data_IF_561916066886
#
_entry.id   IF_561916066886
#
_cell.length_a   1.000
_cell.length_b   1.000
_cell.length_c   1.000
_cell.angle_alpha   90.00
_cell.angle_beta   90.00
_cell.angle_gamma   90.00
#
_symmetry.space_group_name_H-M   'P 1'
#
loop_
_entity.id
_entity.type
_entity.pdbx_description
1 polymer ?
#
# COMPACT_ATOMS: atom_id res chain seq x y z
N UNK A 1 24.12 13.44 5.07
CA UNK A 1 23.55 11.79 4.85
C UNK A 1 22.47 12.02 5.54
N UNK A 2 21.46 12.12 6.82
CA UNK A 2 19.97 12.55 7.35
C UNK A 2 19.62 13.28 5.94
N UNK A 3 19.50 14.15 5.58
CA UNK A 3 18.55 14.92 4.38
C UNK A 3 18.45 14.09 3.61
N UNK A 4 19.64 13.06 2.87
CA UNK A 4 19.34 12.11 1.49
C UNK A 4 18.85 11.14 1.88
N UNK A 5 19.23 10.23 3.23
CA UNK A 5 18.28 9.00 3.50
C UNK A 5 16.94 9.47 3.11
N UNK A 6 16.63 10.70 4.24
CA UNK A 6 14.92 11.09 4.16
C UNK A 6 14.52 11.77 2.89
N UNK A 7 15.40 11.90 2.01
CA UNK A 7 14.88 12.33 0.48
C UNK A 7 14.67 10.87 -0.02
N UNK A 8 15.35 9.88 -0.15
CA UNK A 8 15.55 8.52 -0.94
C UNK A 8 14.13 7.86 -0.13
N UNK A 9 14.12 8.19 1.20
CA UNK A 9 13.26 7.22 1.81
C UNK A 9 12.08 7.47 2.09
N UNK A 10 11.66 8.60 2.02
CA UNK A 10 10.30 9.10 2.58
C UNK A 10 9.65 10.62 1.75
N UNK A 11 10.56 11.03 0.60
CA UNK A 11 10.06 12.16 -0.05
C UNK A 11 10.18 13.47 0.40
N UNK A 12 10.81 13.74 1.78
CA UNK A 12 10.68 14.05 2.43
C UNK A 12 11.83 15.09 3.28
N UNK A 13 12.55 16.48 3.39
CA UNK A 13 13.40 16.83 3.66
C UNK A 13 13.58 16.07 5.27
N UNK A 14 14.80 16.36 5.91
CA UNK A 14 15.60 16.32 7.36
C UNK A 14 14.25 17.44 8.38
N UNK A 15 13.65 18.35 8.05
CA UNK A 15 12.53 19.03 8.77
C UNK A 15 11.37 17.62 9.05
N UNK A 16 11.61 16.79 10.07
CA UNK A 16 10.79 15.49 10.52
C UNK A 16 10.90 15.71 11.63
N UNK A 17 10.28 14.91 12.44
CA UNK A 17 10.53 14.09 13.77
C UNK A 17 11.69 13.36 14.39
N UNK A 18 12.49 13.02 15.15
CA UNK A 18 13.56 12.71 15.09
C UNK A 18 13.87 10.79 14.97
N UNK A 19 12.35 10.53 15.12
CA UNK A 19 12.21 8.82 15.13
C UNK A 19 12.09 8.71 13.80
N UNK A 20 11.40 9.14 13.17
CA UNK A 20 11.34 9.13 11.54
C UNK A 20 12.55 9.13 11.37
N UNK A 21 13.86 10.08 11.09
CA UNK A 21 14.93 10.41 10.61
C UNK A 21 15.66 9.22 11.54
N UNK A 22 15.55 8.54 12.40
CA UNK A 22 16.30 7.78 13.02
C UNK A 22 15.78 6.17 12.08
N UNK A 23 14.55 5.77 11.85
CA UNK A 23 14.23 4.89 11.23
C UNK A 23 14.76 4.74 9.26
N UNK A 24 14.64 6.12 9.22
CA UNK A 24 15.40 6.20 7.58
C UNK A 24 16.90 6.46 8.01
N UNK A 25 17.43 6.46 8.72
CA UNK A 25 18.93 6.26 8.75
C UNK A 25 18.84 4.86 8.82
N UNK A 26 17.89 3.84 9.68
CA UNK A 26 18.35 2.33 9.89
C UNK A 26 18.53 1.69 8.44
N UNK A 27 17.34 2.29 7.43
CA UNK A 27 17.28 1.96 6.31
C UNK A 27 18.71 2.03 4.91
N UNK A 28 19.81 2.72 5.58
CA UNK A 28 20.93 2.68 5.03
C UNK A 28 22.51 1.84 5.86
N UNK A 29 21.23 0.76 6.18
CA UNK A 29 22.55 -0.40 7.54
C UNK A 29 22.99 -1.13 6.09
N UNK A 30 24.54 -1.42 6.46
CA UNK A 30 25.15 -2.49 5.59
C UNK A 30 24.10 -4.25 5.27
N UNK A 31 24.32 -3.99 6.60
CA UNK A 31 23.36 -5.62 7.27
C UNK A 31 21.75 -5.50 6.28
N UNK A 32 21.31 -4.90 5.89
CA UNK A 32 20.09 -5.27 5.25
C UNK A 32 19.85 -5.88 4.23
N UNK A 33 18.73 -6.93 4.40
CA UNK A 33 18.07 -8.24 3.76
C UNK A 33 17.25 -8.06 2.84
N UNK A 34 17.07 -8.68 2.00
CA UNK A 34 16.04 -9.06 0.99
C UNK A 34 15.93 -10.42 0.63
N UNK A 35 13.97 -10.81 0.78
CA UNK A 35 13.13 -12.36 0.48
C UNK A 35 14.44 -12.59 -0.41
N UNK A 36 14.34 -14.25 -1.05
CA UNK A 36 14.86 -14.97 -2.26
C UNK A 36 13.61 -15.18 -2.86
N UNK A 37 13.46 -14.29 -3.75
CA UNK A 37 12.48 -14.03 -4.76
C UNK A 37 11.69 -12.75 -4.31
N UNK A 38 11.97 -12.01 -3.85
CA UNK A 38 11.91 -10.34 -3.61
C UNK A 38 10.57 -10.44 -2.41
N UNK A 39 10.30 -9.10 -1.71
CA UNK A 39 9.67 -8.74 -0.85
C UNK A 39 8.49 -8.85 -0.60
N UNK A 40 7.61 -9.33 -1.85
CA UNK A 40 6.23 -9.44 -2.05
C UNK A 40 6.15 -10.99 -1.54
N UNK A 41 7.35 -11.89 -1.63
CA UNK A 41 6.92 -13.24 -0.73
C UNK A 41 6.08 -13.11 0.57
N UNK A 42 6.72 -11.94 1.16
CA UNK A 42 6.47 -12.04 2.82
C UNK A 42 4.81 -11.98 2.77
N UNK A 43 4.07 -10.70 1.66
CA UNK A 43 2.88 -11.07 1.77
C UNK A 43 1.90 -12.45 1.39
N UNK A 44 2.56 -12.93 0.00
CA UNK A 44 2.17 -13.82 -0.33
C UNK A 44 2.06 -15.13 0.60
N UNK A 45 2.98 -15.65 1.70
CA UNK A 45 3.04 -16.47 2.58
C UNK A 45 2.23 -16.33 3.53
N UNK A 46 2.38 -14.97 3.96
CA UNK A 46 1.22 -14.29 5.44
C UNK A 46 0.12 -15.05 4.90
N UNK A 47 -0.94 -14.25 3.64
CA UNK A 47 -2.00 -14.52 3.24
C UNK A 47 -2.28 -16.06 3.01
N UNK A 48 -1.08 -17.25 2.69
CA UNK A 48 -1.45 -18.18 2.62
C UNK A 48 -1.61 -18.87 3.97
N UNK A 49 -0.71 -18.31 5.04
CA UNK A 49 -0.75 -19.27 6.37
C UNK A 49 -2.14 -18.89 7.41
N UNK A 50 -2.83 -17.22 6.91
CA UNK A 50 -3.82 -16.98 7.73
C UNK A 50 -5.20 -17.43 7.26
N UNK A 51 -5.09 -18.21 5.80
CA UNK A 51 -6.54 -18.97 5.42
C UNK A 51 -7.51 -17.65 5.09
N UNK A 52 -7.18 -16.83 5.23
CA UNK A 52 -8.03 -15.87 4.68
C UNK A 52 -8.63 -15.71 3.70
N UNK A 53 -10.51 -15.14 3.15
CA UNK A 53 -10.53 -15.47 1.45
C UNK A 53 -9.95 -13.85 1.32
N UNK A 54 -9.32 -13.70 0.10
CA UNK A 54 -9.33 -12.29 -0.49
C UNK A 54 -10.02 -12.20 -1.65
N UNK A 55 -10.48 -10.96 -1.22
CA UNK A 55 -11.89 -10.43 -2.50
C UNK A 55 -11.43 -9.15 -2.85
N UNK A 56 -11.30 -9.02 -4.26
CA UNK A 56 -10.90 -7.66 -5.32
C UNK A 56 -11.69 -6.77 -4.98
N UNK A 57 -12.03 -5.98 -4.44
CA UNK A 57 -13.14 -5.14 -4.42
C UNK A 57 -12.52 -3.87 -3.87
N UNK A 58 -13.35 -2.54 -4.50
CA UNK A 58 -13.37 -1.07 -3.45
C UNK A 58 -14.80 -0.98 -2.59
N UNK A 59 -13.71 -0.86 -1.32
CA UNK A 59 -14.56 -0.44 0.04
C UNK A 59 -14.99 1.10 -0.28
N UNK A 60 -16.25 1.28 -0.71
CA UNK A 60 -16.89 2.60 0.15
C UNK A 60 -17.14 3.24 1.30
N UNK A 61 -17.72 1.79 1.82
CA UNK A 61 -18.74 2.40 3.17
C UNK A 61 -18.31 1.74 4.35
N UNK A 62 -18.06 1.69 4.96
CA UNK A 62 -18.63 1.20 6.36
C UNK A 62 -19.55 1.93 7.60
N UNK A 63 -20.60 0.97 7.60
CA UNK A 63 -21.58 1.58 8.15
C UNK A 63 -21.81 0.51 9.55
N UNK A 64 -21.78 1.24 11.22
CA UNK A 64 -22.19 0.78 12.10
C UNK A 64 -22.95 0.90 12.30
N UNK A 65 -23.96 -0.60 12.98
CA UNK A 65 -25.38 -1.11 13.02
C UNK A 65 -25.78 -1.06 14.54
N UNK A 66 -26.81 -1.05 15.08
CA UNK A 66 -27.63 -0.30 16.27
C UNK A 66 -26.96 -2.05 17.15
N UNK A 67 -26.66 -3.02 16.67
CA UNK A 67 -26.59 -4.60 17.56
C UNK A 67 -24.87 -4.66 17.95
N UNK A 68 -23.78 -3.20 17.12
CA UNK A 68 -22.77 -2.80 17.46
C UNK A 68 -21.76 -3.83 16.72
N UNK A 69 -22.39 -4.18 15.66
CA UNK A 69 -21.91 -5.00 14.42
C UNK A 69 -21.15 -3.75 13.29
N UNK A 70 -20.66 -4.16 11.78
CA UNK A 70 -20.31 -3.34 11.16
C UNK A 70 -20.70 -4.17 9.20
N UNK A 71 -21.35 -3.39 8.67
CA UNK A 71 -21.65 -3.30 7.17
C UNK A 71 -20.50 -2.64 6.32
N UNK A 72 -19.62 -3.40 5.84
CA UNK A 72 -19.02 -3.47 4.61
C UNK A 72 -19.72 -3.04 3.36
N UNK A 73 -19.43 -1.88 2.83
CA UNK A 73 -19.98 -1.73 1.47
C UNK A 73 -18.88 -1.73 -0.04
N UNK A 74 -19.00 -2.23 -0.78
CA UNK A 74 -18.04 -2.30 -1.67
C UNK A 74 -18.41 -2.70 -3.34
N UNK A 75 -17.84 -1.84 -4.17
CA UNK A 75 -18.10 -2.45 -5.94
C UNK A 75 -16.66 -3.00 -6.43
N UNK A 76 -17.03 -3.44 -7.62
CA UNK A 76 -16.57 -4.22 -8.06
C UNK A 76 -15.27 -3.17 -8.86
N UNK A 77 -13.69 -3.35 -8.99
CA UNK A 77 -12.58 -2.40 -9.15
C UNK A 77 -13.16 -2.32 -11.25
N UNK A 78 -13.12 -1.12 -11.49
CA UNK A 78 -13.74 -0.78 -12.89
C UNK A 78 -12.47 -0.90 -13.42
N UNK A 79 -12.18 -2.05 -14.43
CA UNK A 79 -10.80 -2.72 -15.35
C UNK A 79 -9.88 -1.66 -15.11
N UNK A 80 -10.22 -0.59 -15.44
CA UNK A 80 -9.08 0.59 -16.66
C UNK A 80 -7.82 1.15 -15.31
N UNK A 81 -7.07 0.74 -14.94
CA UNK A 81 -5.91 1.71 -14.35
C UNK A 81 -4.73 0.56 -14.43
N UNK A 82 -3.67 1.08 -15.21
CA UNK A 82 -2.39 0.10 -15.51
C UNK A 82 -1.59 -0.60 -14.35
N UNK A 83 -1.89 0.29 -12.74
CA UNK A 83 -1.59 -0.62 -11.61
C UNK A 83 -2.21 -1.59 -11.20
N UNK A 84 -3.77 -1.80 -12.03
CA UNK A 84 -4.36 -2.80 -11.76
C UNK A 84 -4.06 -4.17 -12.79
N UNK A 85 -3.40 -3.95 -13.76
CA UNK A 85 -2.57 -4.84 -14.34
C UNK A 85 -1.74 -5.30 -13.71
N UNK A 86 -0.60 -4.43 -13.06
CA UNK A 86 0.18 -5.09 -12.22
C UNK A 86 0.03 -6.23 -10.98
N UNK A 87 -0.92 -5.21 -10.11
CA UNK A 87 -1.16 -6.37 -8.84
C UNK A 87 -1.90 -7.43 -9.51
N UNK A 88 -2.72 -7.89 -10.34
CA UNK A 88 -3.18 -8.75 -10.90
C UNK A 88 -2.35 -9.87 -11.29
N UNK A 89 -1.23 -9.64 -12.40
CA UNK A 89 0.17 -10.20 -12.63
C UNK A 89 0.58 -10.75 -11.66
N UNK A 90 0.58 -10.00 -10.49
CA UNK A 90 1.79 -10.67 -9.33
C UNK A 90 0.92 -11.51 -8.52
N UNK A 91 0.01 -11.52 -8.90
CA UNK A 91 -0.88 -12.55 -7.96
C UNK A 91 -1.56 -14.32 -8.87
N UNK A 92 -1.20 -13.92 -10.00
CA UNK A 92 -1.72 -15.16 -11.26
C UNK A 92 -0.49 -15.80 -11.06
N UNK A 93 0.94 -15.28 -11.30
CA UNK A 93 2.29 -15.89 -11.09
C UNK A 93 2.41 -16.35 -9.99
N UNK A 94 1.59 -16.14 -8.62
CA UNK A 94 2.12 -17.01 -7.41
C UNK A 94 0.78 -17.96 -6.98
N UNK A 95 0.08 -18.47 -7.67
CA UNK A 95 -1.28 -19.25 -7.90
C UNK A 95 -1.19 -19.84 -9.11
N UNK A 96 -0.90 -21.14 -9.44
CA UNK A 96 -1.76 -22.13 -10.50
C UNK A 96 -3.13 -22.59 -10.89
N UNK A 97 -4.07 -21.95 -9.89
CA UNK A 97 -4.89 -22.88 -8.97
C UNK A 97 -6.16 -22.40 -9.42
N UNK A 98 -6.31 -20.72 -10.38
CA UNK A 98 -7.15 -19.98 -10.74
C UNK A 98 -7.16 -19.60 -12.64
N UNK A 99 -7.42 -20.70 -12.98
CA UNK A 99 -7.61 -20.96 -14.88
C UNK A 99 -8.96 -21.04 -14.66
N UNK A 100 -9.60 -19.42 -14.25
CA UNK A 100 -11.37 -19.42 -14.91
C UNK A 100 -11.41 -19.95 -16.14
N UNK A 101 -11.84 -21.12 -16.27
CA UNK A 101 -12.15 -21.80 -17.59
C UNK A 101 -13.62 -21.04 -18.45
N UNK A 102 -13.40 -20.01 -19.43
CA UNK A 102 -14.77 -19.19 -19.78
C UNK A 102 -14.46 -19.49 -21.10
N UNK A 103 -14.42 -21.13 -21.21
CA UNK A 103 -14.87 -21.54 -22.72
C UNK A 103 -16.64 -22.06 -22.85
N UNK A 104 -17.45 -21.11 -23.09
CA UNK A 104 -18.54 -21.15 -24.08
C UNK A 104 -18.45 -20.35 -25.94
N UNK A 105 -17.53 -21.75 -26.67
CA UNK A 105 -18.60 -21.82 -27.38
C UNK A 105 -19.85 -22.56 -27.29
N UNK A 106 -21.29 -21.82 -28.09
CA UNK A 106 -21.77 -22.43 -28.78
C UNK A 106 -23.05 -20.81 -29.68
N UNK A 107 -22.44 -20.86 -30.66
CA UNK A 107 -23.26 -21.14 -31.60
C UNK A 107 -24.79 -21.45 -31.81
N UNK A 108 -26.02 -20.64 -31.62
CA UNK A 108 -27.07 -21.47 -32.73
C UNK A 108 -28.29 -19.76 -33.21
N UNK A 109 -28.66 -19.60 -34.56
CA UNK A 109 -29.29 -19.08 -34.91
C UNK A 109 -30.39 -20.21 -34.59
N UNK A 110 -31.87 -19.18 -34.22
CA UNK A 110 -32.73 -19.73 -35.85
C UNK A 110 -34.20 -19.33 -34.76
N UNK A 111 -35.25 -17.69 -35.42
CA UNK A 111 -36.41 -17.60 -35.66
C UNK A 111 -37.73 -17.89 -34.57
N UNK A 112 -38.12 -16.98 -34.26
CA UNK A 112 -39.75 -16.91 -34.33
C UNK A 112 -40.19 -17.98 -33.91
N UNK A 113 -41.47 -17.30 -32.91
CA UNK A 113 -42.59 -16.41 -33.45
C UNK A 113 -43.21 -15.91 -32.26
N UNK A 114 -45.01 -15.34 -32.63
CA UNK A 114 -45.89 -14.66 -31.80
C UNK A 114 -46.49 -15.09 -30.61
N UNK A 115 -47.36 -14.03 -30.16
CA UNK A 115 -48.71 -14.26 -29.24
C UNK A 115 -48.61 -14.95 -28.25
N UNK A 116 -48.79 -14.49 -27.02
CA UNK A 116 -50.18 -14.15 -26.46
C UNK A 116 -49.99 -13.10 -25.43
N UNK A 117 -51.30 -12.24 -25.16
CA UNK A 117 -51.66 -11.12 -24.20
C UNK A 117 -51.97 -11.97 -22.81
N UNK A 118 -52.01 -11.54 -21.72
CA UNK A 118 -52.80 -10.80 -20.78
C UNK A 118 -52.15 -10.43 -19.46
N UNK A 119 -52.87 -9.19 -19.29
CA UNK A 119 -53.06 -9.01 -17.46
C UNK A 119 -52.43 -9.01 -16.12
N UNK A 120 -52.24 -7.48 -16.21
CA UNK A 120 -52.41 -6.98 -14.37
C UNK A 120 -51.10 -7.78 -13.52
N UNK A 121 -50.57 -6.89 -12.97
CA UNK A 121 -50.36 -6.19 -11.99
C UNK A 121 -49.38 -5.46 -11.99
N UNK A 122 -49.82 -4.08 -11.26
CA UNK A 122 -48.81 -3.19 -10.25
C UNK A 122 -47.54 -3.14 -10.74
N UNK A 123 -46.91 -1.89 -11.42
CA UNK A 123 -45.49 -1.77 -11.20
C UNK A 123 -44.94 -1.23 -9.51
N UNK A 124 -44.32 -1.65 -9.20
CA UNK A 124 -43.56 -0.51 -8.56
C UNK A 124 -42.60 -2.02 -7.81
N UNK A 125 -41.98 -2.66 -8.73
CA UNK A 125 -39.90 -3.24 -8.17
C UNK A 125 -39.23 -2.12 -8.88
N UNK A 126 -38.89 -1.16 -8.49
CA UNK A 126 -37.40 -0.47 -8.42
C UNK A 126 -36.85 -1.47 -8.26
N UNK A 127 -36.95 -2.79 -8.69
CA UNK A 127 -35.02 -2.95 -8.97
C UNK A 127 -34.26 -2.47 -9.52
N UNK A 128 -33.99 -1.23 -9.36
CA UNK A 128 -32.37 -0.96 -9.57
C UNK A 128 -31.19 -1.79 -9.26
N UNK A 129 -31.32 -2.91 -9.14
CA UNK A 129 -30.58 -3.65 -9.05
C UNK A 129 -29.10 -3.69 -9.49
N UNK A 130 -28.43 -2.83 -8.88
CA UNK A 130 -26.91 -2.49 -9.49
C UNK A 130 -26.13 -3.10 -8.81
N UNK A 131 -26.05 -4.17 -9.94
CA UNK A 131 -25.70 -5.87 -9.87
C UNK A 131 -23.92 -5.51 -9.15
N UNK A 132 -23.37 -4.35 -9.26
CA UNK A 132 -21.74 -3.95 -9.10
C UNK A 132 -21.63 -3.57 -7.32
N UNK A 133 -22.84 -3.65 -6.53
CA UNK A 133 -22.49 -2.99 -5.32
C UNK A 133 -22.53 -4.57 -4.29
N UNK A 134 -22.02 -4.76 -3.38
CA UNK A 134 -21.80 -5.86 -2.39
C UNK A 134 -21.31 -5.34 -0.73
N UNK A 135 -22.43 -5.42 -0.21
CA UNK A 135 -23.19 -5.72 1.26
C UNK A 135 -22.46 -6.90 1.96
N UNK A 136 -21.51 -6.79 3.04
CA UNK A 136 -21.41 -7.65 4.09
C UNK A 136 -21.39 -7.31 5.70
N UNK A 137 -21.72 -8.17 6.06
CA UNK A 137 -21.86 -8.06 7.94
C UNK A 137 -20.61 -8.48 8.20
N UNK A 138 -19.49 -8.03 9.34
CA UNK A 138 -18.97 -8.03 10.29
C UNK A 138 -18.64 -8.05 11.58
N UNK A 139 -18.50 -8.83 12.39
CA UNK A 139 -18.09 -8.71 14.17
C UNK A 139 -17.22 -7.91 14.19
N UNK A 140 -15.88 -7.50 13.23
CA UNK A 140 -14.80 -6.65 13.85
C UNK A 140 -14.46 -6.16 12.40
N UNK A 141 -14.22 -4.79 11.97
CA UNK A 141 -13.36 -4.20 10.71
C UNK A 141 -11.54 -3.63 10.81
N UNK A 142 -10.72 -4.11 10.62
CA UNK A 142 -9.38 -3.92 10.68
C UNK A 142 -9.42 -2.65 9.20
N UNK A 143 -8.94 -1.81 9.32
CA UNK A 143 -8.73 -0.61 8.41
C UNK A 143 -7.31 -0.83 7.82
N UNK A 144 -6.58 -1.14 6.63
CA UNK A 144 -5.15 -0.96 6.23
C UNK A 144 -5.16 -0.26 5.09
N UNK A 145 -6.23 0.85 4.59
CA UNK A 145 -6.14 1.68 4.20
C UNK A 145 -5.09 2.97 4.59
N UNK A 146 -4.70 4.22 3.78
CA UNK A 146 -4.25 4.87 4.03
C UNK A 146 -6.23 6.26 4.50
N UNK A 147 -5.55 6.66 5.52
CA UNK A 147 -7.03 7.63 5.71
C UNK A 147 -6.43 8.75 6.35
N UNK A 148 -6.59 10.25 5.75
CA UNK A 148 -5.94 11.38 5.98
C UNK A 148 -7.42 12.39 5.23
N UNK A 149 -6.87 13.78 5.52
CA UNK A 149 -8.23 14.84 5.32
C UNK A 149 -8.24 14.89 3.61
N UNK A 150 -7.06 14.57 2.63
CA UNK A 150 -6.70 14.62 1.62
C UNK A 150 -7.24 13.07 0.84
N UNK A 151 -7.12 12.00 1.75
CA UNK A 151 -7.31 10.93 1.05
C UNK A 151 -8.40 9.69 2.27
N UNK A 152 -9.93 9.77 2.04
CA UNK A 152 -10.84 8.95 2.26
C UNK A 152 -11.74 8.69 1.68
N UNK A 153 -11.65 7.16 0.32
CA UNK A 153 -12.26 6.57 -0.15
C UNK A 153 -13.77 6.22 0.47
N UNK A 154 -13.52 6.09 2.11
CA UNK A 154 -14.57 5.30 2.61
C UNK A 154 -15.16 6.78 3.35
N UNK A 155 -16.87 6.20 3.18
CA UNK A 155 -17.54 6.91 3.62
C UNK A 155 -17.97 6.42 5.17
N UNK A 156 -17.74 6.57 6.09
CA UNK A 156 -18.09 6.35 8.05
C UNK A 156 -19.32 6.32 7.90
N UNK A 157 -20.64 5.68 8.13
CA UNK A 157 -21.93 6.03 8.06
C UNK A 157 -22.37 5.17 9.66
N UNK A 158 -23.29 6.30 10.30
CA UNK A 158 -24.20 6.16 11.41
C UNK A 158 -23.04 5.53 12.91
N UNK A 159 -21.77 6.19 12.86
CA UNK A 159 -21.91 6.36 13.97
C UNK A 159 -22.11 7.36 14.48
N UNK A 160 -22.00 7.38 16.47
CA UNK A 160 -22.08 8.01 17.20
C UNK A 160 -21.10 9.41 17.03
N UNK A 161 -19.66 9.27 17.14
CA UNK A 161 -18.68 10.32 16.52
C UNK A 161 -18.44 10.37 15.41
N UNK A 162 -18.30 11.51 15.13
CA UNK A 162 -17.49 12.14 13.74
C UNK A 162 -16.67 11.11 14.00
N UNK A 163 -15.45 10.71 12.51
CA UNK A 163 -14.63 9.65 12.34
C UNK A 163 -14.29 11.07 11.63
N UNK A 164 -12.49 12.09 12.27
CA UNK A 164 -12.08 12.62 11.42
C UNK A 164 -10.96 12.07 11.09
N UNK A 165 -10.10 12.56 10.32
CA UNK A 165 -8.43 11.82 9.51
C UNK A 165 -7.83 13.56 9.23
N UNK A 166 -6.45 13.50 9.91
CA UNK A 166 -6.02 14.52 9.87
C UNK A 166 -4.79 14.27 8.94
N UNK A 167 -3.43 15.24 8.00
CA UNK A 167 -2.44 15.40 7.92
C UNK A 167 -2.73 14.71 6.17
N UNK A 168 -1.80 14.36 5.46
CA UNK A 168 -1.82 13.70 4.15
C UNK A 168 -0.26 12.65 4.13
N UNK A 169 -0.79 11.70 2.87
CA UNK A 169 0.45 11.10 2.68
C UNK A 169 1.45 11.97 1.72
N UNK A 170 2.46 11.40 1.74
CA UNK A 170 3.27 12.23 0.23
C UNK A 170 3.78 11.22 -0.71
N UNK A 171 3.41 11.61 -1.80
CA UNK A 171 3.34 11.26 -2.84
C UNK A 171 4.88 10.98 -3.68
N UNK A 172 5.32 9.57 -4.04
CA UNK A 172 6.65 9.06 -4.53
C UNK A 172 6.44 8.29 -5.98
N UNK A 173 6.74 8.48 -6.68
CA UNK A 173 7.13 8.14 -8.20
C UNK A 173 8.42 6.90 -8.41
N UNK A 174 7.69 5.82 -8.08
CA UNK A 174 9.06 5.33 -8.74
C UNK A 174 9.43 4.08 -9.75
N UNK A 175 10.15 4.97 -10.77
CA UNK A 175 10.39 4.52 -12.18
C UNK A 175 11.29 3.67 -12.35
N UNK A 176 11.37 2.39 -12.72
CA UNK A 176 11.89 1.09 -12.66
C UNK A 176 12.47 1.49 -14.33
N UNK A 177 13.36 1.52 -14.56
CA UNK A 177 13.98 1.72 -16.35
C UNK A 177 15.02 0.44 -16.19
N UNK A 178 15.24 -0.55 -17.39
CA UNK A 178 16.02 -1.07 -17.67
C UNK A 178 17.13 -0.29 -18.40
N UNK A 179 18.36 -0.45 -18.40
CA UNK A 179 19.22 0.80 -19.39
C UNK A 179 19.75 1.33 -18.89
N UNK A 180 21.31 1.74 -19.81
CA UNK A 180 22.48 2.79 -19.48
C UNK A 180 22.19 4.00 -19.22
N UNK A 181 22.55 4.18 -17.25
CA UNK A 181 22.35 5.61 -16.96
C UNK A 181 23.54 6.19 -17.38
N UNK A 182 23.29 7.44 -17.73
CA UNK A 182 24.11 8.91 -18.13
C UNK A 182 24.33 9.29 -17.41
N UNK A 183 25.87 8.59 -17.06
CA UNK A 183 26.52 9.14 -15.81
C UNK A 183 27.17 10.70 -16.14
N UNK A 184 27.69 11.20 -17.19
CA UNK A 184 28.04 12.35 -17.11
C UNK A 184 26.95 13.86 -17.10
N UNK A 185 25.32 13.37 -17.33
CA UNK A 185 24.45 13.98 -17.27
C UNK A 185 24.38 14.65 -15.88
N UNK A 186 24.28 13.92 -15.01
CA UNK A 186 25.30 13.83 -13.24
C UNK A 186 26.43 14.20 -12.73
N UNK A 187 27.23 14.98 -13.93
CA UNK A 187 28.45 15.38 -13.57
C UNK A 187 29.45 14.08 -13.10
N UNK A 188 28.90 12.82 -12.91
CA UNK A 188 29.80 12.20 -12.91
C UNK A 188 30.68 11.15 -14.04
N UNK A 189 31.85 10.83 -14.09
CA UNK A 189 32.82 10.10 -14.71
C UNK A 189 31.76 8.90 -15.16
N UNK A 190 32.10 8.36 -16.56
CA UNK A 190 31.04 7.57 -16.95
C UNK A 190 31.83 6.02 -16.55
N UNK A 191 33.12 5.85 -16.12
CA UNK A 191 33.60 4.79 -15.18
C UNK A 191 33.41 4.17 -13.83
N UNK A 192 32.61 5.33 -13.77
CA UNK A 192 32.44 5.01 -11.83
C UNK A 192 31.40 3.71 -11.90
N UNK A 193 31.92 2.78 -10.54
CA UNK A 193 30.91 2.27 -10.25
C UNK A 193 29.99 2.83 -9.56
N UNK A 194 28.93 2.90 -9.86
CA UNK A 194 27.81 3.38 -8.67
C UNK A 194 26.87 2.19 -8.37
N UNK A 195 26.25 1.87 -7.62
CA UNK A 195 25.12 1.64 -6.87
C UNK A 195 23.91 2.32 -6.30
N UNK A 196 24.32 3.33 -6.11
CA UNK A 196 23.36 4.48 -5.78
C UNK A 196 23.68 5.52 -5.69
N UNK A 197 23.06 7.00 -5.85
CA UNK A 197 22.94 8.22 -5.95
C UNK A 197 21.91 9.09 -5.08
N UNK A 198 22.31 9.59 -3.90
CA UNK A 198 21.26 10.30 -3.19
C UNK A 198 21.65 11.51 -3.13
N UNK A 199 21.04 11.79 -2.94
CA UNK A 199 20.86 13.84 -3.14
C UNK A 199 20.16 14.58 -2.06
N UNK A 200 21.03 15.62 -1.48
CA UNK A 200 20.69 16.60 -0.58
C UNK A 200 19.71 17.75 -0.95
N UNK A 201 19.55 17.53 -2.24
CA UNK A 201 19.07 19.01 -3.17
C UNK A 201 17.64 18.70 -2.98
N UNK A 202 16.37 18.91 -2.28
CA UNK A 202 15.08 18.82 -2.44
C UNK A 202 14.43 19.28 -3.96
N UNK A 203 15.06 20.07 -4.32
CA UNK A 203 14.10 20.60 -5.42
C UNK A 203 14.73 20.69 -6.52
N UNK A 204 15.72 19.28 -6.81
CA UNK A 204 15.86 18.29 -8.27
C UNK A 204 14.98 17.21 -8.26
N UNK A 205 14.46 16.81 -9.56
CA UNK A 205 13.21 16.34 -9.92
C UNK A 205 13.59 14.85 -9.27
N UNK A 206 14.36 14.02 -9.08
CA UNK A 206 14.45 12.91 -8.29
C UNK A 206 14.93 13.20 -6.68
N UNK A 207 14.27 12.36 -6.07
CA UNK A 207 14.81 11.85 -4.75
C UNK A 207 16.52 10.53 -4.87
N UNK A 208 16.54 10.06 -5.54
CA UNK A 208 17.73 9.24 -5.41
C UNK A 208 18.02 8.02 -6.76
N UNK A 209 18.73 7.57 -7.28
CA UNK A 209 19.04 6.87 -8.52
C UNK A 209 19.45 5.54 -7.69
N UNK A 210 18.64 3.91 -7.51
CA UNK A 210 19.33 3.25 -7.42
C UNK A 210 19.31 1.58 -8.20
N UNK A 211 20.73 1.28 -8.05
CA UNK A 211 20.74 -0.02 -8.99
C UNK A 211 20.34 -0.99 -8.07
N UNK A 212 19.32 -1.51 -9.11
CA UNK A 212 18.53 -3.29 -8.51
C UNK A 212 18.85 -4.53 -9.19
N UNK A 213 19.48 -5.41 -8.00
CA UNK A 213 19.94 -6.65 -8.08
C UNK A 213 19.25 -7.73 -7.72
N UNK A 214 19.65 -8.79 -8.79
CA UNK A 214 18.36 -9.49 -8.55
C UNK A 214 17.95 -10.79 -7.78
N UNK A 215 16.96 -10.86 -6.69
CA UNK A 215 16.93 -10.99 -5.51
C UNK A 215 16.54 -12.29 -5.97
N UNK A 216 16.49 -13.32 -6.82
CA UNK A 216 16.21 -14.81 -7.06
C UNK A 216 18.21 -15.88 -7.10
N UNK A 217 18.92 -14.96 -6.96
CA UNK A 217 20.17 -15.06 -6.73
C UNK A 217 20.95 -15.30 -5.46
N UNK A 218 21.26 -16.40 -4.95
CA UNK A 218 22.27 -15.89 -3.34
C UNK A 218 23.48 -15.57 -4.08
N UNK A 219 23.72 -15.24 -4.82
CA UNK A 219 25.08 -14.60 -5.35
C UNK A 219 24.85 -13.48 -6.11
N UNK A 220 25.47 -12.54 -5.79
CA UNK A 220 25.44 -11.38 -7.34
C UNK A 220 25.98 -11.96 -8.48
N UNK A 221 25.14 -11.75 -9.69
CA UNK A 221 25.66 -12.19 -10.64
C UNK A 221 26.76 -11.55 -11.36
N UNK A 222 27.96 -12.27 -11.96
CA UNK A 222 28.88 -12.04 -12.35
C UNK A 222 28.45 -10.83 -13.25
N UNK A 223 29.45 -9.69 -13.53
CA UNK A 223 29.28 -8.75 -14.16
C UNK A 223 29.59 -8.13 -15.68
N UNK A 224 29.82 -10.10 -16.58
CA UNK A 224 29.25 -10.12 -17.94
C UNK A 224 28.02 -10.45 -18.58
N UNK A 225 26.72 -10.02 -17.24
CA UNK A 225 25.77 -10.28 -17.74
C UNK A 225 25.23 -9.88 -19.09
N UNK A 226 24.49 -10.07 -20.58
CA UNK A 226 24.52 -9.56 -21.68
C UNK A 226 22.61 -8.69 -21.46
N UNK A 227 22.32 -8.20 -20.01
CA UNK A 227 21.61 -7.51 -19.68
C UNK A 227 22.21 -6.39 -19.44
N UNK A 228 20.83 -5.10 -19.61
CA UNK A 228 21.28 -3.89 -19.47
C UNK A 228 21.02 -4.09 -17.74
N UNK A 229 21.45 -3.05 -16.99
CA UNK A 229 21.21 -2.96 -15.65
C UNK A 229 20.05 -2.05 -15.80
N UNK A 230 19.47 -2.79 -14.57
CA UNK A 230 18.08 -2.33 -14.06
C UNK A 230 18.35 -0.93 -12.80
N UNK A 231 17.60 0.49 -12.95
CA UNK A 231 17.77 1.14 -12.73
C UNK A 231 16.33 1.96 -11.74
N UNK A 232 16.17 1.84 -10.27
CA UNK A 232 15.10 2.76 -9.53
C UNK A 232 15.33 4.14 -9.18
N UNK A 233 14.37 5.23 -10.01
CA UNK A 233 14.64 6.37 -9.41
C UNK A 233 13.53 6.38 -8.47
N UNK A 234 13.49 7.18 -7.49
CA UNK A 234 12.31 7.76 -6.20
C UNK A 234 12.32 9.25 -7.35
N UNK A 235 11.23 9.97 -7.18
CA UNK A 235 11.22 10.95 -7.99
C UNK A 235 9.31 12.01 -6.98
N UNK A 236 9.68 12.92 -7.37
CA UNK A 236 7.94 13.36 -6.34
C UNK A 236 6.94 13.48 -7.35
N UNK A 237 7.56 13.48 -8.97
CA UNK A 237 6.32 13.71 -9.92
C UNK A 237 7.17 12.58 -11.06
N UNK A 238 6.25 12.02 -11.90
CA UNK A 238 6.76 11.31 -12.84
C UNK A 238 7.61 11.61 -13.85
N UNK A 239 8.81 11.37 -13.86
CA UNK A 239 9.85 12.02 -15.44
C UNK A 239 9.16 12.16 -16.31
N UNK A 240 9.29 13.06 -17.17
CA UNK A 240 9.33 13.76 -18.37
C UNK A 240 10.28 12.67 -19.11
N UNK A 241 9.33 12.66 -20.60
CA UNK A 241 10.00 12.21 -21.57
C UNK A 241 11.70 12.49 -21.64
N UNK A 242 11.75 13.43 -21.70
CA UNK A 242 13.49 14.68 -21.55
C UNK A 242 14.23 14.57 -20.63
N UNK A 243 13.68 14.03 -19.47
CA UNK A 243 13.85 13.77 -18.39
C UNK A 243 14.68 12.35 -18.41
N UNK A 244 13.62 11.37 -18.55
CA UNK A 244 14.72 10.16 -19.07
C UNK A 244 15.26 10.06 -19.94
N UNK A 245 15.19 10.68 -20.85
CA UNK A 245 16.28 10.38 -22.55
C UNK A 245 17.41 10.94 -21.92
N UNK A 246 17.12 11.87 -20.61
CA UNK A 246 18.65 12.59 -20.08
C UNK A 246 19.48 11.28 -19.11
N UNK A 247 18.83 11.24 -18.62
CA UNK A 247 19.10 9.99 -17.54
C UNK A 247 19.44 8.82 -18.62
N UNK A 248 19.02 7.81 -19.07
CA UNK A 248 18.75 6.98 -20.03
C UNK A 248 18.57 7.28 -21.03
N UNK A 249 19.89 7.50 -21.96
CA UNK A 249 19.25 7.86 -23.17
C UNK A 249 19.21 6.31 -24.40
N UNK A 250 19.96 5.35 -23.72
CA UNK A 250 19.79 3.78 -24.24
C UNK A 250 19.11 3.07 -22.79
N UNK A 251 17.87 2.87 -23.19
CA UNK A 251 16.64 1.98 -22.37
C UNK A 251 16.17 1.31 -23.32
N UNK A 252 16.13 0.13 -22.57
CA UNK A 252 15.14 -0.74 -23.16
C UNK A 252 13.94 -1.03 -22.71
N UNK A 253 13.27 -1.14 -21.34
CA UNK A 253 12.00 -0.86 -20.51
C UNK A 253 12.33 0.40 -19.78
N UNK A 254 10.86 0.98 -19.32
CA UNK A 254 10.39 1.46 -18.22
C UNK A 254 9.60 0.73 -17.75
N UNK A 255 9.46 0.83 -16.75
CA UNK A 255 8.06 0.55 -15.91
C UNK A 255 7.79 2.15 -14.57
N UNK A 256 6.45 2.17 -14.27
CA UNK A 256 6.53 3.03 -13.18
C UNK A 256 5.44 3.29 -12.73
N UNK A 257 5.35 2.79 -10.66
CA UNK A 257 4.54 3.24 -10.22
C UNK A 257 4.21 4.84 -9.06
N UNK A 258 3.24 4.91 -8.98
CA UNK A 258 2.70 6.16 -8.72
C UNK A 258 1.86 5.72 -7.36
N UNK A 259 2.58 6.25 -6.07
CA UNK A 259 2.01 5.72 -4.46
C UNK A 259 1.83 6.95 -3.68
N UNK A 260 1.21 6.97 -3.05
CA UNK A 260 0.76 7.24 -1.81
C UNK A 260 1.74 6.85 -0.90
N UNK A 261 3.81 7.21 -0.62
CA UNK A 261 4.27 5.92 -0.07
C UNK A 261 3.92 6.18 1.78
N UNK A 262 4.12 7.26 2.42
CA UNK A 262 4.09 7.59 3.61
C UNK A 262 3.33 8.80 4.33
N UNK A 263 3.10 8.88 5.52
CA UNK A 263 2.75 9.89 5.94
C UNK A 263 3.29 11.13 5.91
N UNK A 264 2.92 12.52 5.56
CA UNK A 264 3.51 13.55 5.80
C UNK A 264 4.11 13.81 7.44
N UNK A 265 5.30 13.87 7.54
CA UNK A 265 5.76 14.76 8.93
C UNK A 265 5.59 15.64 9.36
N UNK A 266 4.71 16.75 10.25
CA UNK A 266 5.11 17.83 10.52
C UNK A 266 5.95 18.03 11.38
N UNK A 267 6.72 19.12 11.24
CA UNK A 267 7.44 19.22 12.67
C UNK A 267 6.69 20.55 13.18
N UNK A 268 5.70 21.31 12.77
CA UNK A 268 5.16 22.40 13.96
C UNK A 268 3.87 21.06 14.29
N UNK A 269 3.90 20.90 15.44
CA UNK A 269 2.80 20.47 16.04
C UNK A 269 1.50 21.75 16.31
N UNK A 270 1.56 22.54 15.66
CA UNK A 270 0.77 24.05 16.00
C UNK A 270 -0.40 23.77 15.40
N UNK A 271 -0.66 22.78 14.56
CA UNK A 271 -2.07 22.33 13.60
C UNK A 271 -2.65 20.89 14.28
N UNK A 272 -2.33 20.08 15.32
CA UNK A 272 -2.12 19.47 15.69
C UNK A 272 -3.70 19.58 16.80
N UNK A 273 -4.98 19.55 17.05
CA UNK A 273 -6.12 20.29 17.56
C UNK A 273 -5.84 19.42 19.13
N UNK A 274 -6.74 20.73 20.25
CA UNK A 274 -6.49 20.70 21.72
C UNK A 274 -6.78 19.03 21.91
N UNK A 275 -5.91 18.58 22.12
CA UNK A 275 -5.28 16.93 22.41
C UNK A 275 -4.00 16.55 21.70
N UNK A 276 -3.16 16.58 21.16
CA UNK A 276 -1.69 16.77 21.42
C UNK A 276 -1.07 17.01 22.23
N UNK A 277 -1.30 16.56 23.49
CA UNK A 277 -0.43 16.70 24.60
C UNK A 277 1.05 15.80 23.90
N UNK A 278 1.78 16.03 24.89
CA UNK A 278 3.30 16.05 24.95
C UNK A 278 3.32 14.38 24.97
N UNK A 279 2.74 13.70 24.72
CA UNK A 279 3.11 12.48 24.52
C UNK A 279 2.04 11.27 23.34
N UNK A 280 1.50 12.17 22.34
CA UNK A 280 1.11 11.92 21.25
C UNK A 280 1.40 12.27 20.46
N UNK A 281 3.23 11.59 20.40
CA UNK A 281 4.01 11.74 19.01
C UNK A 281 3.33 11.47 17.84
N UNK A 282 2.55 10.99 17.74
CA UNK A 282 1.95 10.15 16.35
C UNK A 282 0.75 10.83 15.68
N UNK A 283 1.05 12.28 15.96
CA UNK A 283 -0.20 13.18 15.24
C UNK A 283 -1.56 12.86 16.03
N UNK A 284 -2.27 14.28 16.03
CA UNK A 284 -3.51 13.99 16.32
C UNK A 284 -4.25 13.15 14.57
N UNK A 285 -4.89 12.06 14.89
CA UNK A 285 -5.36 10.95 14.00
C UNK A 285 -5.15 9.63 13.68
N UNK A 286 -3.79 9.64 14.45
CA UNK A 286 -3.33 8.08 14.99
C UNK A 286 -4.15 7.11 15.60
N UNK A 287 -5.41 6.85 15.45
CA UNK A 287 -6.14 6.16 16.52
C UNK A 287 -6.20 4.67 16.13
N UNK A 288 -5.52 3.49 16.68
CA UNK A 288 -5.64 2.10 16.58
C UNK A 288 -6.82 1.77 16.57
N UNK A 289 -7.86 2.24 17.44
CA UNK A 289 -9.23 2.01 17.44
C UNK A 289 -9.43 3.06 17.59
N UNK A 290 -10.62 3.34 16.23
CA UNK A 290 -11.74 3.84 16.15
C UNK A 290 -13.10 4.16 16.85
N UNK A 291 -13.28 2.65 17.06
CA UNK A 291 -14.80 2.58 17.99
C UNK A 291 -14.37 1.04 18.41
N UNK A 292 -14.94 0.91 19.29
CA UNK A 292 -14.67 -0.90 19.73
C UNK A 292 -14.68 -1.68 18.76
N UNK A 293 -14.25 -2.30 18.30
CA UNK A 293 -14.07 -3.15 16.91
C UNK A 293 -14.34 -2.96 15.23
N UNK A 294 -13.61 -1.82 15.66
CA UNK A 294 -13.24 -1.29 13.98
C UNK A 294 -12.02 -0.74 14.61
N UNK A 295 -10.93 -1.09 14.18
CA UNK A 295 -9.34 -0.53 13.82
C UNK A 295 -8.57 -0.15 12.67
N UNK A 296 -7.53 0.62 13.31
CA UNK A 296 -7.11 1.18 12.15
C UNK A 296 -5.42 1.27 12.30
N UNK A 297 -5.12 -0.38 11.50
CA UNK A 297 -3.98 -0.75 11.76
C UNK A 297 -2.44 0.57 10.85
N UNK A 298 -3.05 1.20 9.81
CA UNK A 298 -1.73 2.39 9.55
C UNK A 298 -2.17 3.61 10.20
N UNK A 299 -2.27 3.43 11.53
CA UNK A 299 -2.03 4.49 12.71
C UNK A 299 -0.82 4.22 12.69
N UNK A 300 0.09 3.36 12.74
CA UNK A 300 1.61 3.29 12.83
C UNK A 300 2.07 4.13 12.13
N UNK A 301 2.14 4.20 11.10
CA UNK A 301 2.62 4.97 9.88
C UNK A 301 2.88 6.44 10.37
N UNK A 302 2.18 6.99 10.92
CA UNK A 302 2.38 7.92 11.87
C UNK A 302 3.40 8.21 12.59
N UNK A 303 3.72 7.11 13.43
CA UNK A 303 5.14 6.83 14.48
C UNK A 303 6.42 6.81 12.85
N UNK A 304 6.46 6.02 12.37
CA UNK A 304 7.55 5.74 10.96
C UNK A 304 6.53 5.13 10.13
N UNK A 305 6.50 5.22 8.62
CA UNK A 305 6.85 3.93 7.88
C UNK A 305 7.74 3.14 7.29
N UNK A 306 7.72 2.10 7.44
CA UNK A 306 8.41 0.21 7.44
C UNK A 306 7.50 -0.44 7.41
N UNK A 307 8.31 -1.65 6.55
CA UNK A 307 7.52 -3.13 6.70
C UNK A 307 7.30 -3.47 8.16
N UNK A 308 8.14 -3.32 8.50
CA UNK A 308 8.77 -3.46 10.46
C UNK A 308 7.69 -3.05 11.16
N UNK A 309 7.33 -2.00 10.60
CA UNK A 309 5.97 -0.87 11.71
C UNK A 309 5.01 -1.49 11.29
N UNK A 310 4.57 -1.85 9.88
CA UNK A 310 3.33 -2.30 9.73
C UNK A 310 3.22 -3.95 10.89
N UNK A 311 4.55 -4.44 10.85
CA UNK A 311 4.19 -5.58 11.41
C UNK A 311 3.67 -5.32 12.64
N UNK A 312 4.50 -4.28 13.59
CA UNK A 312 4.04 -4.04 15.03
C UNK A 312 2.93 -3.78 14.86
N UNK A 313 2.12 -2.95 14.20
CA UNK A 313 1.04 -2.00 14.40
C UNK A 313 0.17 -3.17 14.06
N UNK A 314 0.42 -4.41 13.29
CA UNK A 314 -0.91 -5.30 12.70
C UNK A 314 -1.03 -6.63 14.01
N UNK A 315 0.20 -6.63 14.84
CA UNK A 315 0.60 -7.69 16.12
C UNK A 315 -0.43 -7.00 16.87
N UNK A 316 -0.47 -5.65 17.59
CA UNK A 316 -1.09 -4.83 18.43
C UNK A 316 -2.56 -5.04 18.11
N UNK A 317 -2.86 -4.74 16.69
CA UNK A 317 -4.40 -4.45 16.08
C UNK A 317 -5.14 -5.84 16.71
N UNK A 318 -4.15 -7.22 16.02
CA UNK A 318 -5.18 -8.29 15.94
C UNK A 318 -4.68 -8.85 17.72
N UNK A 319 -4.15 -8.19 18.57
CA UNK A 319 -4.39 -8.45 19.87
C UNK A 319 -5.71 -7.90 19.96
N UNK A 320 -5.53 -6.31 20.17
CA UNK A 320 -6.64 -5.81 20.45
C UNK A 320 -8.11 -6.23 19.95
N UNK A 321 -8.04 -6.77 18.47
CA UNK A 321 -9.11 -7.33 18.08
C UNK A 321 -9.46 -8.39 18.75
N UNK A 322 -8.72 -9.63 19.20
CA UNK A 322 -8.97 -10.82 20.05
C UNK A 322 -9.79 -10.33 21.35
N UNK A 323 -8.69 -9.25 21.91
CA UNK A 323 -9.07 -9.44 23.22
C UNK A 323 -10.81 -8.62 23.33
N UNK A 324 -11.17 -7.80 22.03
CA UNK A 324 -12.78 -7.21 21.79
C UNK A 324 -13.78 -8.06 21.47
N UNK A 325 -13.15 -9.54 20.92
CA UNK A 325 -13.83 -10.84 20.55
C UNK A 325 -14.31 -11.52 21.66
N UNK A 326 -13.24 -11.82 22.73
CA UNK A 326 -13.30 -12.62 23.61
C UNK A 326 -13.85 -11.95 24.30
N UNK A 327 -14.19 -10.93 24.72
CA UNK A 327 -14.25 -9.99 26.14
C UNK A 327 -13.50 -10.84 26.98
N UNK A 328 -12.24 -11.31 26.62
CA UNK A 328 -11.15 -11.53 27.86
C UNK A 328 -10.05 -10.52 28.05
N UNK A 329 -10.23 -9.63 29.24
CA UNK A 329 -9.40 -8.26 28.67
C UNK A 329 -7.45 -8.82 29.64
N UNK A 330 -7.43 -9.94 29.45
CA UNK A 330 -6.45 -10.90 29.59
C UNK A 330 -5.84 -11.65 27.76
N UNK A 331 -6.55 -11.56 27.04
CA UNK A 331 -6.12 -11.91 25.97
C UNK A 331 -5.11 -10.98 25.29
N UNK A 332 -3.92 -12.30 24.92
CA UNK A 332 -2.88 -11.45 24.16
C UNK A 332 -1.63 -11.18 25.27
N UNK A 333 -2.01 -10.70 26.24
CA UNK A 333 -0.49 -11.33 27.37
C UNK A 333 0.10 -11.98 27.57
N UNK A 334 1.83 -11.83 27.05
CA UNK A 334 2.10 -12.91 27.11
C UNK A 334 2.34 -13.66 28.51
N UNK A 335 2.47 -15.06 27.92
CA UNK A 335 2.92 -16.00 28.98
C UNK A 335 4.22 -15.58 29.46
N UNK A 336 4.77 -15.82 30.61
CA UNK A 336 5.68 -15.69 31.09
C UNK A 336 7.07 -16.56 30.99
N UNK A 337 6.42 -17.85 30.26
CA UNK A 337 6.96 -18.50 29.72
C UNK A 337 7.81 -18.64 28.57
N UNK A 338 7.10 -17.48 27.93
CA UNK A 338 7.91 -17.43 26.44
C UNK A 338 9.14 -16.66 26.10
N UNK A 339 9.59 -16.15 27.33
CA UNK A 339 10.68 -14.68 27.33
C UNK A 339 11.79 -15.53 26.60
N UNK A 340 12.12 -16.56 27.45
CA UNK A 340 13.61 -17.07 26.99
C UNK A 340 14.09 -18.16 25.96
N UNK A 341 13.12 -17.56 24.24
CA UNK A 341 13.86 -18.07 23.56
C UNK A 341 13.87 -17.05 22.35
N UNK A 342 14.78 -15.85 22.17
CA UNK A 342 14.95 -14.98 21.73
C UNK A 342 16.74 -14.44 21.92
#
# INVERSE_FOLDING_TARGET
MVTAVTLCNYGQTSDIHAFVGAVSIAAADPNLWSVLGGNKRVTEALLKASRASFVTRTVTHVTHTRDGKFVVTSTEETENTEKNKQNQKLFNEGNPSTKNNNNNNNNDNNDNNNNDNNNNNNDNNNNDDNNNSRSQEYDLVILATPLTADKSDIEFVNFTRELSFHGRYERIVCTMVEGDLHQEALNLNQDDNLNEILVTTPSLYFNSIGRQLPVDTQSCPPADHAQPPVWKVFSPHKLTHEQLDALFPNRVSVSEIDWLAYPHYPTNHSGLGPGAGVGAGLGAGADFELVPGLYHVSAVEWAASAMEMSAIGAKNVALLAYKYWTGDDEAGGQDSRDRDEL
#
